data_IF_884850630970
#
_entry.id   IF_884850630970
#
_cell.length_a   1.000
_cell.length_b   1.000
_cell.length_c   1.000
_cell.angle_alpha   90.00
_cell.angle_beta   90.00
_cell.angle_gamma   90.00
#
_symmetry.space_group_name_H-M   'P 1'
#
loop_
_entity.id
_entity.type
_entity.pdbx_description
1 polymer ?
#
# COMPACT_ATOMS: atom_id res chain seq x y z
N UNK A 1 -87.05 7.62 -11.63
CA UNK A 1 -87.79 5.74 -10.49
C UNK A 1 -86.86 6.05 -9.36
N UNK A 2 -87.52 6.17 -7.91
CA UNK A 2 -87.14 6.37 -6.95
C UNK A 2 -86.03 5.08 -6.28
N UNK A 3 -84.95 6.36 -5.06
CA UNK A 3 -84.49 5.63 -3.92
C UNK A 3 -84.10 3.96 -3.86
N UNK A 4 -82.53 3.96 -3.63
CA UNK A 4 -83.02 3.53 -2.24
C UNK A 4 -81.46 2.85 -1.59
N UNK A 5 -80.86 3.63 -0.29
CA UNK A 5 -79.83 3.67 0.22
C UNK A 5 -79.59 1.82 0.91
N UNK A 6 -78.42 1.72 1.03
CA UNK A 6 -78.01 1.18 2.32
C UNK A 6 -76.28 0.98 2.24
N UNK A 7 -75.53 1.38 3.33
CA UNK A 7 -75.42 0.95 4.51
C UNK A 7 -74.42 -0.15 4.71
N UNK A 8 -73.61 -0.27 5.41
CA UNK A 8 -72.58 -1.20 6.69
C UNK A 8 -71.13 -1.78 6.22
N UNK A 9 -70.43 -1.80 6.95
CA UNK A 9 -69.84 -2.91 8.26
C UNK A 9 -68.71 -3.14 7.49
N UNK A 10 -67.60 -2.44 8.03
CA UNK A 10 -66.08 -2.94 9.46
C UNK A 10 -65.43 -4.34 8.48
N UNK A 11 -63.84 -4.01 8.05
CA UNK A 11 -63.16 -5.02 7.93
C UNK A 11 -61.76 -4.72 8.66
N UNK A 12 -61.43 -4.90 9.78
CA UNK A 12 -60.12 -4.89 9.71
C UNK A 12 -59.25 -5.72 9.68
N UNK A 13 -57.86 -5.77 8.69
CA UNK A 13 -57.06 -6.34 8.37
C UNK A 13 -56.01 -6.35 9.26
N UNK A 14 -55.31 -6.78 9.92
CA UNK A 14 -54.29 -6.86 10.30
C UNK A 14 -53.01 -7.43 9.46
N UNK A 15 -52.31 -6.74 8.75
CA UNK A 15 -50.78 -7.28 8.27
C UNK A 15 -49.91 -7.56 9.60
N UNK A 16 -50.01 -8.60 9.57
CA UNK A 16 -48.74 -9.29 10.20
C UNK A 16 -47.54 -8.95 9.03
N UNK A 17 -46.30 -7.94 9.14
CA UNK A 17 -45.20 -7.82 9.15
C UNK A 17 -44.07 -8.95 9.52
N UNK A 18 -43.89 -10.14 8.48
CA UNK A 18 -42.57 -10.62 8.85
C UNK A 18 -41.61 -10.00 8.90
N UNK A 19 -41.03 -9.81 9.68
CA UNK A 19 -40.03 -9.28 9.87
C UNK A 19 -38.79 -10.40 8.88
N UNK A 20 -38.10 -10.18 8.35
CA UNK A 20 -37.40 -11.14 7.93
C UNK A 20 -36.11 -10.32 8.48
N UNK A 21 -35.24 -10.59 9.66
CA UNK A 21 -34.40 -9.94 10.15
C UNK A 21 -33.01 -10.82 9.22
N UNK A 22 -32.39 -9.99 8.19
CA UNK A 22 -31.13 -11.02 7.91
C UNK A 22 -30.16 -10.93 8.58
N UNK A 23 -29.99 -11.72 9.41
CA UNK A 23 -28.79 -11.63 10.42
C UNK A 23 -27.49 -11.28 9.15
N UNK A 24 -27.03 -10.34 9.18
CA UNK A 24 -25.59 -9.86 8.93
C UNK A 24 -24.92 -10.75 9.28
N UNK A 25 -24.03 -12.06 8.95
CA UNK A 25 -23.10 -12.94 9.30
C UNK A 25 -21.81 -11.88 9.30
N UNK A 26 -20.59 -11.82 9.99
CA UNK A 26 -19.96 -11.37 10.15
C UNK A 26 -18.81 -11.90 9.08
N UNK A 27 -18.29 -10.92 8.39
CA UNK A 27 -17.70 -11.69 6.76
C UNK A 27 -16.30 -12.17 8.11
N UNK A 28 -16.30 -13.34 8.12
CA UNK A 28 -14.78 -13.93 8.23
C UNK A 28 -13.48 -13.06 7.45
N UNK A 29 -12.55 -12.10 8.44
CA UNK A 29 -11.24 -12.06 7.31
C UNK A 29 -10.80 -13.30 7.38
N UNK A 30 -10.58 -13.97 6.00
CA UNK A 30 -9.75 -14.79 5.18
C UNK A 30 -8.25 -14.09 5.11
N UNK A 31 -7.66 -14.78 6.36
CA UNK A 31 -6.08 -14.61 6.09
C UNK A 31 -5.40 -14.99 4.92
N UNK A 32 -4.75 -13.99 4.46
CA UNK A 32 -4.09 -14.42 3.07
C UNK A 32 -2.88 -13.32 2.69
N UNK A 33 -1.99 -14.62 2.39
CA UNK A 33 -0.62 -14.27 2.59
C UNK A 33 -0.37 -14.42 0.36
N UNK A 34 0.75 -13.27 -0.14
CA UNK A 34 0.62 -13.34 -1.81
C UNK A 34 2.71 -13.01 -1.06
N UNK A 35 2.81 -14.01 -2.28
CA UNK A 35 4.30 -13.76 -2.14
C UNK A 35 5.17 -13.57 -3.53
N UNK A 36 6.01 -12.33 -3.89
CA UNK A 36 5.92 -11.73 -5.28
C UNK A 36 7.11 -12.93 -5.70
N UNK A 37 7.87 -12.76 -6.99
CA UNK A 37 8.58 -13.60 -7.50
C UNK A 37 10.10 -13.42 -6.77
N UNK A 38 10.49 -14.54 -6.32
CA UNK A 38 12.56 -14.54 -6.12
C UNK A 38 13.20 -14.25 -6.91
N UNK A 39 14.01 -13.29 -7.16
CA UNK A 39 14.97 -12.94 -7.91
C UNK A 39 16.32 -12.84 -7.66
N UNK A 40 16.85 -13.05 -8.11
CA UNK A 40 18.30 -13.34 -7.97
C UNK A 40 19.20 -11.53 -8.28
N UNK A 41 20.39 -11.17 -7.06
CA UNK A 41 20.90 -10.28 -7.66
C UNK A 41 22.01 -10.99 -8.60
N UNK A 42 22.84 -9.63 -9.23
CA UNK A 42 24.47 -9.96 -9.50
C UNK A 42 25.01 -10.54 -8.31
N UNK A 43 26.40 -10.92 -8.56
CA UNK A 43 27.38 -11.14 -7.55
C UNK A 43 27.73 -10.14 -7.00
N UNK A 44 27.28 -9.60 -5.84
CA UNK A 44 28.12 -8.71 -4.62
C UNK A 44 29.00 -9.06 -3.80
N UNK A 45 30.32 -8.61 -4.25
CA UNK A 45 31.30 -8.90 -3.34
C UNK A 45 31.12 -10.56 -3.20
N UNK A 46 31.19 -11.21 -4.13
CA UNK A 46 31.40 -12.71 -4.62
C UNK A 46 30.06 -13.44 -3.41
N UNK A 47 29.10 -12.73 -3.28
CA UNK A 47 27.61 -13.64 -2.95
C UNK A 47 26.49 -13.24 -4.01
N UNK A 48 25.83 -14.09 -3.81
CA UNK A 48 24.23 -13.60 -4.69
C UNK A 48 23.73 -13.78 -3.31
N UNK A 49 22.59 -12.78 -3.37
CA UNK A 49 21.46 -13.02 -3.20
C UNK A 49 19.87 -12.94 -3.02
N UNK A 50 19.19 -13.63 -3.21
CA UNK A 50 17.67 -13.60 -3.13
C UNK A 50 17.14 -12.95 -2.22
N UNK A 51 15.86 -12.19 -3.36
CA UNK A 51 14.84 -10.99 -2.91
C UNK A 51 13.69 -11.43 -3.05
N UNK A 52 12.83 -11.12 -2.11
CA UNK A 52 11.48 -10.97 -2.66
C UNK A 52 10.84 -9.69 -2.17
N UNK A 53 8.89 -9.47 -2.17
CA UNK A 53 7.83 -8.74 -1.66
C UNK A 53 7.45 -9.67 -1.37
N UNK A 54 6.41 -9.55 -0.16
CA UNK A 54 5.27 -10.24 0.37
C UNK A 54 4.50 -9.57 0.41
N UNK A 55 2.83 -9.41 0.15
CA UNK A 55 1.86 -9.14 1.72
C UNK A 55 0.98 -10.01 1.90
N UNK A 56 0.58 -9.69 3.34
CA UNK A 56 -0.16 -10.27 4.44
C UNK A 56 -1.49 -9.53 5.02
N UNK A 57 -2.13 -10.43 5.27
CA UNK A 57 -3.12 -9.55 6.63
C UNK A 57 -3.43 -11.05 7.65
N UNK A 58 -2.88 -12.04 8.00
CA UNK A 58 -2.82 -12.74 8.61
C UNK A 58 -3.66 -13.00 10.20
N UNK A 59 -3.02 -11.44 10.76
CA UNK A 59 -3.07 -11.76 12.13
C UNK A 59 -3.90 -9.87 12.25
N UNK A 60 -5.11 -9.81 11.37
CA UNK A 60 -6.24 -8.60 11.35
C UNK A 60 -5.20 -7.36 10.87
N UNK A 61 -4.08 -7.02 11.05
CA UNK A 61 -3.16 -6.11 10.09
C UNK A 61 -2.93 -6.18 8.52
N UNK A 62 -2.27 -5.63 7.74
CA UNK A 62 -1.73 -5.69 6.71
C UNK A 62 -0.59 -5.14 6.87
N UNK A 63 0.26 -6.47 6.09
CA UNK A 63 2.06 -5.99 6.16
C UNK A 63 2.18 -6.06 4.70
N UNK A 64 3.13 -5.04 3.71
CA UNK A 64 4.03 -5.29 2.93
C UNK A 64 5.08 -5.53 3.51
N UNK A 65 6.16 -6.55 3.08
CA UNK A 65 7.67 -7.06 3.23
C UNK A 65 8.15 -6.92 2.41
N UNK A 66 9.37 -6.79 2.18
CA UNK A 66 10.51 -7.11 1.66
C UNK A 66 12.00 -7.78 2.21
N UNK A 67 12.57 -8.86 1.89
CA UNK A 67 12.80 -9.79 2.47
C UNK A 67 14.69 -9.94 1.18
N UNK A 68 15.72 -10.07 2.08
CA UNK A 68 17.16 -10.42 1.28
C UNK A 68 17.62 -11.41 1.97
N UNK A 69 17.85 -12.15 1.05
CA UNK A 69 18.62 -13.18 2.39
C UNK A 69 19.95 -14.07 0.84
N UNK A 70 21.30 -14.27 1.61
CA UNK A 70 22.12 -14.73 0.85
C UNK A 70 21.81 -16.57 0.03
N UNK A 71 21.68 -16.77 -0.89
CA UNK A 71 21.29 -18.01 -1.73
C UNK A 71 22.20 -19.21 -1.22
N UNK A 72 22.95 -19.52 -0.42
CA UNK A 72 23.50 -20.29 -0.02
C UNK A 72 23.80 -20.40 1.54
N UNK A 73 22.87 -19.37 2.11
CA UNK A 73 22.68 -19.24 3.74
C UNK A 73 23.77 -19.21 4.34
N UNK A 74 24.97 -18.56 3.73
CA UNK A 74 26.22 -17.90 4.67
C UNK A 74 25.57 -16.65 4.97
N UNK A 75 26.56 -16.47 6.10
CA UNK A 75 26.41 -15.05 6.53
C UNK A 75 27.65 -14.10 6.34
N UNK A 76 26.93 -12.90 6.23
CA UNK A 76 27.89 -11.85 5.57
C UNK A 76 27.90 -10.85 6.39
N UNK A 77 29.02 -9.67 6.41
CA UNK A 77 29.48 -8.94 7.74
C UNK A 77 28.20 -7.83 7.66
N UNK A 78 28.05 -6.92 9.27
CA UNK A 78 27.05 -6.22 9.07
C UNK A 78 26.87 -5.28 8.57
N UNK A 79 25.98 -4.35 7.81
CA UNK A 79 25.83 -3.08 6.97
C UNK A 79 26.56 -3.94 5.15
N UNK A 80 25.66 -5.08 4.83
CA UNK A 80 26.07 -5.57 3.70
C UNK A 80 24.82 -5.78 3.02
N UNK A 81 23.60 -5.67 3.82
CA UNK A 81 22.29 -6.49 3.05
C UNK A 81 21.39 -5.19 3.78
N UNK A 82 20.72 -4.23 2.75
CA UNK A 82 19.67 -3.60 3.37
C UNK A 82 18.21 -4.00 2.48
N UNK A 83 16.95 -3.53 3.39
CA UNK A 83 15.73 -3.44 2.64
C UNK A 83 14.65 -2.60 3.15
N UNK A 84 14.08 -1.90 2.02
CA UNK A 84 12.93 -1.36 1.86
C UNK A 84 11.54 -1.89 1.58
N UNK A 85 10.51 -1.91 2.27
CA UNK A 85 9.38 -1.88 2.17
C UNK A 85 8.86 -0.95 1.88
N UNK A 86 7.29 -1.34 0.44
CA UNK A 86 6.73 -0.34 0.25
C UNK A 86 5.29 -0.88 0.09
N UNK A 87 4.21 -0.38 0.49
CA UNK A 87 2.77 -0.86 0.73
C UNK A 87 2.50 0.32 -0.53
N UNK A 88 1.74 -0.63 -1.40
CA UNK A 88 0.94 0.00 -2.17
C UNK A 88 -0.86 -0.59 -2.29
N UNK A 89 -1.50 0.94 -2.36
CA UNK A 89 -3.08 0.42 -2.78
C UNK A 89 -3.73 1.11 -4.28
N UNK A 90 -3.58 0.09 -5.08
CA UNK A 90 -4.62 0.46 -6.22
C UNK A 90 -3.08 1.06 -6.92
N UNK A 91 -1.97 0.69 -7.06
CA UNK A 91 -1.07 1.16 -7.40
C UNK A 91 -0.10 2.89 -6.75
N UNK A 92 -1.04 3.33 -5.76
CA UNK A 92 -0.45 4.41 -5.63
C UNK A 92 -0.08 4.06 -3.97
N UNK A 93 1.46 4.55 -3.98
CA UNK A 93 2.15 4.47 -2.22
C UNK A 93 1.38 4.94 -0.92
N UNK A 94 1.24 3.98 -0.12
CA UNK A 94 0.44 4.36 1.01
C UNK A 94 1.40 4.43 2.38
N UNK A 95 2.52 3.36 1.99
CA UNK A 95 3.85 3.26 3.11
C UNK A 95 4.82 3.17 2.38
N UNK A 96 5.93 3.86 2.84
CA UNK A 96 7.46 3.15 3.08
C UNK A 96 8.00 3.27 4.35
N UNK A 97 8.63 2.20 4.41
CA UNK A 97 9.94 2.16 5.67
C UNK A 97 11.23 2.70 5.16
N UNK A 98 12.05 2.74 6.02
CA UNK A 98 13.24 3.57 5.85
C UNK A 98 14.10 2.37 5.55
N UNK A 99 15.24 1.93 5.02
CA UNK A 99 16.11 1.09 5.29
C UNK A 99 16.91 0.48 6.17
N UNK A 100 16.26 -1.30 6.47
CA UNK A 100 16.55 -1.98 7.43
C UNK A 100 17.76 -2.46 6.95
N UNK A 101 19.05 -2.29 7.60
CA UNK A 101 20.04 -3.17 7.04
C UNK A 101 20.25 -4.22 8.56
N UNK A 102 21.32 -4.94 8.15
CA UNK A 102 21.45 -6.22 8.93
C UNK A 102 22.81 -5.68 10.16
N UNK A 103 22.51 -5.18 11.60
CA UNK A 103 23.45 -4.60 12.37
C UNK A 103 24.35 -5.77 12.63
N UNK A 104 24.58 -7.16 12.58
CA UNK A 104 25.01 -8.57 12.65
C UNK A 104 25.33 -8.99 12.02
N UNK A 105 26.31 -10.20 11.87
CA UNK A 105 26.39 -11.26 10.80
C UNK A 105 24.91 -12.10 10.46
N UNK A 106 24.28 -11.85 9.13
CA UNK A 106 23.77 -12.62 9.30
C UNK A 106 23.14 -12.90 7.78
N UNK A 107 22.66 -14.05 7.62
CA UNK A 107 22.62 -14.90 6.07
C UNK A 107 21.11 -14.22 5.73
N UNK A 108 20.01 -13.47 6.31
CA UNK A 108 18.77 -12.89 5.85
C UNK A 108 18.50 -11.27 6.52
N UNK A 109 17.80 -10.41 5.86
CA UNK A 109 17.26 -9.44 6.39
C UNK A 109 15.68 -9.05 5.93
N UNK A 110 15.18 -8.41 6.48
CA UNK A 110 13.87 -8.30 5.97
C UNK A 110 13.07 -6.86 7.11
N UNK A 111 12.00 -6.45 6.20
CA UNK A 111 11.94 -5.17 7.02
C UNK A 111 9.88 -5.17 6.49
N UNK A 112 8.96 -4.74 7.49
CA UNK A 112 7.98 -4.80 7.31
C UNK A 112 7.11 -3.33 7.39
N UNK A 113 5.72 -2.99 6.32
CA UNK A 113 5.17 -2.16 6.37
C UNK A 113 3.96 -2.34 7.82
N UNK A 114 3.59 -1.59 8.47
CA UNK A 114 2.58 -1.66 9.60
C UNK A 114 1.58 -1.15 9.71
N UNK A 115 0.80 -0.10 8.93
CA UNK A 115 -0.02 0.90 8.56
C UNK A 115 -0.98 0.10 7.21
N UNK A 116 -2.16 1.02 6.80
CA UNK A 116 -3.24 0.95 5.57
C UNK A 116 -3.42 2.07 5.37
N UNK A 117 -3.95 2.07 4.13
CA UNK A 117 -4.43 3.95 3.39
C UNK A 117 -6.52 2.78 3.43
N UNK A 118 -6.53 2.65 4.41
CA UNK A 118 -7.93 1.96 3.71
C UNK A 118 -8.47 0.76 3.32
N UNK A 119 -9.88 0.72 3.49
CA UNK A 119 -9.94 -0.50 1.97
C UNK A 119 -9.99 -0.58 1.30
N UNK A 120 -9.38 -1.95 0.37
CA UNK A 120 -8.83 -1.70 -0.85
C UNK A 120 -8.12 -3.02 -1.56
N UNK A 121 -7.51 -2.92 -2.92
CA UNK A 121 -6.53 -3.79 -2.94
C UNK A 121 -5.41 -3.50 -3.58
N UNK A 122 -4.62 -3.77 -2.38
CA UNK A 122 -3.01 -3.98 -2.33
C UNK A 122 -1.75 -4.78 -2.89
N UNK A 123 -1.10 -4.46 -3.09
CA UNK A 123 0.43 -5.18 -3.31
C UNK A 123 1.52 -4.50 -2.72
N UNK A 124 2.77 -5.54 -2.97
CA UNK A 124 4.18 -5.30 -2.03
C UNK A 124 4.65 -5.47 -3.14
N UNK A 125 5.85 -4.30 -2.92
CA UNK A 125 7.00 -4.16 -3.63
C UNK A 125 8.04 -3.42 -2.62
N UNK A 126 9.34 -3.48 -3.45
CA UNK A 126 10.41 -2.75 -2.42
C UNK A 126 11.40 -2.40 -3.07
N UNK A 127 12.61 -2.69 -2.11
CA UNK A 127 14.29 -2.19 -2.59
C UNK A 127 14.94 -3.46 -1.86
N UNK A 128 15.94 -3.79 -2.27
CA UNK A 128 17.17 -4.32 -1.51
C UNK A 128 18.51 -3.65 -2.01
N UNK A 129 19.58 -3.47 -0.95
CA UNK A 129 20.70 -2.70 -1.19
C UNK A 129 21.59 -4.28 -0.50
N UNK A 130 22.63 -4.02 -2.03
CA UNK A 130 23.91 -5.51 -1.28
C UNK A 130 25.01 -4.69 -1.64
N UNK A 131 26.08 -4.80 -0.68
CA UNK A 131 27.16 -4.00 -0.68
C UNK A 131 28.11 -5.11 -1.33
N UNK A 132 29.15 -4.49 -2.72
CA UNK A 132 29.30 -5.11 -3.28
C UNK A 132 31.50 -4.74 -3.01
N UNK A 133 31.62 -4.31 -1.76
CA UNK A 133 32.39 -4.32 -1.02
C UNK A 133 33.40 -2.40 -1.30
N UNK A 134 32.41 -1.72 -2.09
CA UNK A 134 32.76 -0.21 -1.95
C UNK A 134 31.75 0.54 -1.93
N UNK A 135 30.08 0.28 -2.63
CA UNK A 135 29.28 0.68 -2.59
C UNK A 135 27.99 -0.36 -2.86
N UNK A 136 26.98 0.18 -1.96
CA UNK A 136 25.59 -0.28 -2.23
C UNK A 136 25.10 0.08 -3.22
N UNK A 137 24.92 -1.51 -3.81
CA UNK A 137 23.87 -1.96 -5.39
C UNK A 137 22.49 -1.96 -5.06
N UNK A 138 21.51 -1.06 -5.43
CA UNK A 138 20.03 -1.36 -5.29
C UNK A 138 19.32 -1.99 -6.17
N UNK A 139 18.35 -2.79 -5.94
CA UNK A 139 17.34 -3.70 -6.86
C UNK A 139 15.88 -3.55 -6.28
N UNK A 140 15.20 -3.84 -7.36
CA UNK A 140 13.50 -3.21 -7.14
C UNK A 140 13.08 -5.08 -6.89
N UNK A 141 12.36 -4.95 -6.12
CA UNK A 141 11.60 -6.71 -5.70
C UNK A 141 10.53 -5.92 -6.73
N UNK A 142 10.21 -8.31 -7.52
CA UNK A 142 9.31 -7.90 -7.67
C UNK A 142 7.81 -7.60 -7.19
N UNK A 143 6.47 -7.04 -7.51
CA UNK A 143 5.44 -6.87 -7.03
C UNK A 143 4.79 -7.77 -6.90
N UNK A 144 4.09 -8.14 -5.51
CA UNK A 144 3.86 -9.38 -4.99
C UNK A 144 2.18 -9.69 -5.75
N UNK A 145 1.21 -10.38 -6.19
CA UNK A 145 0.37 -10.56 -6.30
C UNK A 145 -0.63 -9.56 -5.43
N UNK A 146 -1.84 -8.84 -5.59
CA UNK A 146 -2.39 -8.00 -4.79
C UNK A 146 -3.50 -9.02 -3.76
N UNK A 147 -3.64 -8.57 -2.28
CA UNK A 147 -4.85 -8.92 -2.07
C UNK A 147 -5.33 -7.88 -1.84
N UNK A 148 -6.61 -8.50 -1.20
CA UNK A 148 -7.89 -7.66 -0.58
C UNK A 148 -8.36 -7.71 0.54
N UNK A 149 -8.22 -5.96 1.41
CA UNK A 149 -7.60 -5.99 2.68
C UNK A 149 -8.93 -4.76 3.47
N UNK A 150 -9.83 -5.37 3.92
CA UNK A 150 -10.99 -4.21 4.56
C UNK A 150 -10.53 -3.79 6.11
N UNK A 151 -10.32 -2.83 5.87
CA UNK A 151 -9.76 -1.88 7.39
C UNK A 151 -10.91 -2.02 8.12
N UNK A 152 -10.08 -2.00 9.10
CA UNK A 152 -11.12 -1.32 10.72
C UNK A 152 -12.06 -0.73 10.53
N UNK A 153 -13.13 -0.03 11.23
CA UNK A 153 -13.90 0.93 11.06
C UNK A 153 -12.98 1.98 11.88
N UNK A 154 -12.61 2.68 11.17
CA UNK A 154 -11.95 3.63 12.06
C UNK A 154 -12.94 4.89 12.60
N UNK A 155 -12.95 5.43 13.57
CA UNK A 155 -13.92 6.10 14.24
C UNK A 155 -14.05 7.41 13.31
N UNK A 156 -14.90 7.77 12.20
CA UNK A 156 -15.30 8.84 11.72
C UNK A 156 -14.59 9.84 11.48
N UNK A 157 -13.27 9.84 10.95
CA UNK A 157 -12.39 10.86 10.52
C UNK A 157 -11.13 10.69 9.40
N UNK A 158 -11.35 9.10 9.02
CA UNK A 158 -11.04 8.91 7.47
C UNK A 158 -11.94 8.95 5.89
N UNK A 159 -13.08 8.47 6.67
CA UNK A 159 -14.24 8.63 5.58
C UNK A 159 -14.43 9.55 4.59
N UNK A 160 -14.20 11.04 4.70
CA UNK A 160 -14.46 12.43 3.87
C UNK A 160 -13.60 12.84 3.11
N UNK A 161 -13.47 12.51 1.86
CA UNK A 161 -13.04 12.69 0.57
C UNK A 161 -11.76 11.76 0.48
N UNK A 162 -12.26 11.23 -0.22
CA UNK A 162 -12.14 10.99 -1.24
C UNK A 162 -13.18 9.67 -1.98
N UNK A 163 -13.61 10.54 -3.43
CA UNK A 163 -14.90 9.22 -3.72
C UNK A 163 -14.14 8.56 -4.94
N UNK A 164 -14.16 7.36 -4.76
CA UNK A 164 -13.35 6.62 -5.48
C UNK A 164 -13.02 6.71 -6.99
N UNK A 165 -14.33 7.25 -7.28
CA UNK A 165 -14.79 7.41 -8.80
C UNK A 165 -14.01 8.81 -9.53
N UNK A 166 -13.18 9.86 -8.59
CA UNK A 166 -12.15 10.72 -9.20
C UNK A 166 -10.96 10.28 -8.76
N UNK A 167 -11.01 8.89 -8.33
CA UNK A 167 -9.32 8.21 -8.25
C UNK A 167 -9.19 7.58 -9.22
N UNK A 168 -9.95 7.02 -10.40
CA UNK A 168 -9.46 6.05 -11.46
C UNK A 168 -9.14 6.28 -12.51
N UNK A 169 -9.35 7.72 -12.72
CA UNK A 169 -8.84 8.72 -13.89
C UNK A 169 -7.66 8.90 -13.89
N UNK A 170 -6.93 9.43 -12.88
CA UNK A 170 -5.95 10.09 -12.56
C UNK A 170 -4.21 9.17 -12.11
N UNK A 171 -5.02 7.54 -12.09
CA UNK A 171 -3.43 7.33 -11.53
C UNK A 171 -2.94 6.66 -12.48
N UNK A 172 -3.25 6.34 -13.88
CA UNK A 172 -2.38 5.39 -15.11
C UNK A 172 -1.84 6.77 -15.65
N UNK A 173 -1.95 7.70 -16.20
CA UNK A 173 -1.39 8.78 -16.69
C UNK A 173 -0.23 9.54 -15.68
N UNK A 174 1.63 9.46 -16.51
CA UNK A 174 2.05 10.20 -15.80
C UNK A 174 1.89 11.41 -17.05
N UNK A 175 2.61 12.55 -15.43
CA UNK A 175 2.37 14.21 -16.61
C UNK A 175 3.32 15.05 -16.19
N UNK A 176 2.91 16.08 -16.29
CA UNK A 176 4.73 16.93 -16.18
C UNK A 176 4.15 18.38 -15.70
N UNK A 177 4.98 18.90 -14.35
CA UNK A 177 4.37 20.24 -13.94
C UNK A 177 5.94 20.85 -13.96
N UNK A 178 5.89 22.05 -14.40
CA UNK A 178 7.01 22.63 -14.41
C UNK A 178 8.57 22.02 -14.89
N UNK A 179 8.71 20.89 -15.71
CA UNK A 179 9.43 20.06 -16.16
C UNK A 179 10.04 18.98 -15.43
N UNK A 180 9.23 18.75 -14.19
CA UNK A 180 9.36 17.29 -13.23
C UNK A 180 8.18 16.46 -13.74
N UNK A 181 8.39 15.48 -13.36
CA UNK A 181 7.76 14.17 -13.73
C UNK A 181 7.05 13.90 -12.75
N UNK A 182 5.39 13.71 -12.64
CA UNK A 182 4.66 13.00 -11.68
C UNK A 182 3.85 11.72 -12.13
N UNK A 183 3.66 10.64 -11.61
CA UNK A 183 3.04 9.51 -11.62
C UNK A 183 3.18 8.03 -10.53
N UNK A 184 2.95 7.03 -10.87
CA UNK A 184 2.76 5.49 -9.97
C UNK A 184 4.52 6.00 -9.67
N UNK A 185 4.74 5.04 -8.48
CA UNK A 185 6.06 4.36 -8.33
C UNK A 185 6.43 3.76 -9.47
N UNK A 186 7.51 3.44 -10.12
CA UNK A 186 8.13 1.89 -10.69
C UNK A 186 8.03 0.58 -10.35
N UNK A 187 7.68 0.03 -10.90
CA UNK A 187 7.60 -1.55 -10.27
C UNK A 187 8.59 -2.39 -10.93
N UNK A 188 9.51 -1.53 -11.70
CA UNK A 188 10.03 -2.20 -12.89
C UNK A 188 11.67 -2.03 -12.40
N UNK A 189 12.55 -3.50 -12.91
CA UNK A 189 13.74 -2.92 -12.72
C UNK A 189 14.84 -2.19 -13.65
N UNK A 190 15.34 -0.93 -13.04
CA UNK A 190 16.25 -0.07 -13.84
C UNK A 190 15.22 0.96 -14.55
N UNK A 191 14.23 0.96 -14.40
CA UNK A 191 12.98 2.38 -14.65
C UNK A 191 13.59 3.15 -13.55
N UNK A 192 13.59 4.29 -13.40
CA UNK A 192 14.00 5.45 -11.83
C UNK A 192 12.21 5.77 -11.96
N UNK A 193 11.49 5.81 -10.35
CA UNK A 193 10.46 6.49 -10.11
C UNK A 193 10.35 8.03 -10.62
N UNK A 194 9.20 8.33 -11.17
CA UNK A 194 9.18 9.95 -11.66
C UNK A 194 9.42 10.96 -10.52
N UNK A 195 9.73 12.20 -10.53
CA UNK A 195 10.10 13.35 -9.78
C UNK A 195 9.70 13.54 -8.31
N UNK A 196 8.13 12.96 -8.88
CA UNK A 196 7.10 13.39 -7.74
C UNK A 196 6.48 12.01 -7.79
N UNK A 197 6.01 11.07 -6.78
CA UNK A 197 5.28 10.02 -7.04
C UNK A 197 4.48 10.26 -6.18
N UNK A 198 2.87 9.99 -6.47
CA UNK A 198 1.86 9.60 -6.21
C UNK A 198 1.56 8.92 -5.12
N UNK A 199 1.05 9.44 -4.17
CA UNK A 199 1.10 8.95 -2.11
C UNK A 199 -0.76 8.75 -1.90
N UNK A 200 -0.63 8.06 -0.93
CA UNK A 200 -1.80 8.65 -0.17
C UNK A 200 -1.29 9.74 1.60
N UNK A 201 -1.03 10.61 1.38
CA UNK A 201 -1.07 11.25 2.58
C UNK A 201 -1.42 10.81 4.13
N UNK A 202 -0.88 10.80 4.98
CA UNK A 202 -1.07 10.12 6.35
C UNK A 202 -3.01 10.54 6.63
N UNK A 203 -3.36 11.66 6.04
CA UNK A 203 -4.92 12.20 6.42
C UNK A 203 -5.73 11.08 5.31
N UNK A 204 -5.05 10.29 4.23
CA UNK A 204 -5.91 9.71 3.32
C UNK A 204 -6.04 10.26 2.26
N UNK A 205 -5.62 11.81 2.17
CA UNK A 205 -5.62 12.72 0.98
C UNK A 205 -4.71 12.02 0.06
N UNK A 206 -5.13 12.22 -1.55
CA UNK A 206 -4.21 12.00 -2.58
C UNK A 206 -3.65 12.43 -3.29
N UNK A 207 -2.16 12.75 -3.78
CA UNK A 207 -1.66 13.72 -3.82
C UNK A 207 0.47 12.87 -4.72
N UNK A 208 0.85 13.75 -4.33
CA UNK A 208 2.47 13.74 -4.70
C UNK A 208 3.75 13.54 -3.74
N UNK A 209 4.77 13.29 -3.92
CA UNK A 209 5.61 13.64 -2.61
C UNK A 209 6.82 13.56 -4.02
N UNK A 210 7.95 14.86 -3.58
CA UNK A 210 9.55 14.18 -4.17
C UNK A 210 9.81 12.96 -3.60
N UNK A 211 10.60 12.16 -4.82
CA UNK A 211 11.01 10.91 -5.16
C UNK A 211 12.26 11.14 -4.22
N UNK A 212 13.56 12.48 -4.09
CA UNK A 212 14.69 12.37 -3.54
C UNK A 212 14.24 12.68 -2.39
N UNK A 213 13.10 13.03 -1.67
CA UNK A 213 12.83 13.44 -0.09
C UNK A 213 12.63 11.71 0.45
N UNK A 214 12.07 10.83 -0.56
CA UNK A 214 11.29 10.08 -0.29
C UNK A 214 12.60 8.89 0.12
N UNK A 215 13.80 9.03 -0.96
CA UNK A 215 15.23 8.33 -0.79
C UNK A 215 15.87 8.37 0.19
N UNK A 216 15.98 9.89 0.57
CA UNK A 216 16.87 10.58 1.49
C UNK A 216 16.49 10.86 3.32
N UNK A 217 15.22 10.75 3.67
CA UNK A 217 14.71 11.02 4.39
C UNK A 217 14.56 10.21 5.97
N UNK A 218 15.27 10.53 6.96
CA UNK A 218 14.87 9.63 8.18
C UNK A 218 13.58 9.17 8.27
N UNK A 219 13.46 7.85 8.72
CA UNK A 219 12.59 7.38 9.60
C UNK A 219 11.73 8.41 10.98
N UNK A 220 10.52 8.31 10.62
CA UNK A 220 9.71 10.14 11.37
C UNK A 220 9.71 11.42 10.43
N UNK A 221 10.50 11.34 9.41
CA UNK A 221 10.11 12.61 8.51
C UNK A 221 8.54 12.63 7.96
N UNK A 222 8.27 13.65 8.38
CA UNK A 222 6.86 14.05 7.29
C UNK A 222 7.39 14.87 6.07
N UNK A 223 7.06 14.28 5.17
CA UNK A 223 7.12 15.21 3.29
C UNK A 223 5.83 15.82 3.40
N UNK A 224 5.98 16.88 2.77
CA UNK A 224 5.02 17.49 1.93
C UNK A 224 4.15 16.51 1.40
N UNK A 225 3.02 16.54 1.04
CA UNK A 225 2.19 16.15 -0.26
C UNK A 225 1.17 17.21 -1.30
N UNK A 226 1.76 16.94 -2.35
CA UNK A 226 1.20 18.32 -3.37
C UNK A 226 0.18 17.93 -3.99
N UNK A 227 -0.97 18.84 -4.17
CA UNK A 227 -1.84 18.89 -5.32
C UNK A 227 -1.06 18.06 -6.83
N UNK A 228 -2.21 17.93 -7.71
CA UNK A 228 -1.53 17.87 -9.45
C UNK A 228 -0.67 19.45 -9.46
N UNK A 229 -0.79 20.78 -9.21
CA UNK A 229 -0.18 21.57 -9.66
C UNK A 229 0.98 21.59 -9.03
N UNK A 230 1.36 20.95 -8.54
CA UNK A 230 2.80 20.81 -7.91
C UNK A 230 3.18 21.71 -6.83
N UNK A 231 2.13 22.37 -6.67
CA UNK A 231 2.18 23.65 -5.61
C UNK A 231 1.24 24.01 -4.07
N UNK A 232 -0.27 23.50 -4.51
CA UNK A 232 -0.55 23.09 -3.58
C UNK A 232 -0.17 22.18 -2.44
N UNK A 233 -0.17 22.61 -0.93
CA UNK A 233 0.05 21.21 -0.35
C UNK A 233 -0.94 21.24 0.27
N UNK A 234 -1.55 19.60 0.74
CA UNK A 234 -3.05 18.60 0.99
C UNK A 234 -3.07 18.04 2.19
N UNK A 235 -1.38 17.91 2.10
CA UNK A 235 -0.94 16.92 3.58
C UNK A 235 0.08 16.37 4.01
N UNK A 236 0.80 15.51 4.42
CA UNK A 236 1.57 15.50 5.12
C UNK A 236 1.59 13.35 4.54
N UNK A 237 3.19 12.79 4.08
CA UNK A 237 3.53 11.62 4.14
C UNK A 237 4.95 11.07 5.40
N UNK A 238 4.13 10.87 6.24
CA UNK A 238 5.72 10.12 7.05
C UNK A 238 6.28 8.70 6.56
N UNK A 239 7.76 9.30 6.29
CA UNK A 239 8.55 7.67 6.00
C UNK A 239 8.07 7.18 7.42
N UNK A 240 8.35 5.86 7.67
CA UNK A 240 8.14 4.74 8.62
C UNK A 240 9.53 4.17 9.21
#
# INVERSE_FOLDING_TARGET
MKNTKKLGVKGAVCALAVGVSLAAFPATASAEEQIGWTGPTPANNGVIYLHNSSINNNDGGLHAKTRMWTSFGNTVEPFFMGVRSRLFKSGVMCEVVNYVYNPARASSVEAQTNTNCGTGSYNSHGFVKAFDGSVFNEYVTFPSNPINFTAPAAPAARTAAITESEQQEDTDAAFTVNGESYGLASQEEGVADPDNVAVFADSGAFGYVDTVGINSAEAGTTLPVYDRDGVTEIGGFTIK
#
